data_IF_654459666570
#
_entry.id   IF_654459666570
#
_cell.length_a   1.000
_cell.length_b   1.000
_cell.length_c   1.000
_cell.angle_alpha   90.00
_cell.angle_beta   90.00
_cell.angle_gamma   90.00
#
_symmetry.space_group_name_H-M   'P 1'
#
loop_
_entity.id
_entity.type
_entity.pdbx_description
1 polymer ?
#
# COMPACT_ATOMS: atom_id res chain seq x y z
N UNK A 1 -6.02 -11.01 -15.71
CA UNK A 1 -5.95 -9.49 -15.52
C UNK A 1 -4.77 -8.82 -15.45
N UNK A 2 -4.83 -8.11 -16.07
CA UNK A 2 -3.53 -7.32 -16.14
C UNK A 2 -3.07 -6.27 -14.76
N UNK A 3 -1.76 -6.05 -14.81
CA UNK A 3 -1.57 -5.34 -13.61
C UNK A 3 -1.77 -3.84 -14.08
N UNK A 4 -1.13 -3.88 -15.12
CA UNK A 4 -1.55 -2.58 -15.81
C UNK A 4 -2.96 -1.90 -16.39
N UNK A 5 -4.15 -2.88 -16.38
CA UNK A 5 -5.09 -2.19 -16.72
C UNK A 5 -6.10 -2.18 -14.99
N UNK A 6 -5.44 -2.63 -14.08
CA UNK A 6 -5.84 -2.24 -12.73
C UNK A 6 -5.41 -0.99 -12.73
N UNK A 7 -4.23 -0.79 -12.35
CA UNK A 7 -3.65 0.84 -12.74
C UNK A 7 -4.44 1.47 -13.25
N UNK A 8 -4.73 1.76 -14.24
CA UNK A 8 -5.18 2.79 -15.47
C UNK A 8 -6.66 2.83 -15.18
N UNK A 9 -7.38 2.03 -14.40
CA UNK A 9 -8.93 1.97 -14.01
C UNK A 9 -8.82 2.66 -12.49
N UNK A 10 -8.07 2.64 -11.62
CA UNK A 10 -7.55 3.41 -10.61
C UNK A 10 -7.52 4.25 -10.38
N UNK A 11 -6.30 4.61 -11.60
CA UNK A 11 -5.93 6.39 -11.78
C UNK A 11 -7.24 7.08 -12.05
N UNK A 12 -8.68 6.41 -13.19
CA UNK A 12 -9.05 6.98 -13.33
C UNK A 12 -10.49 7.37 -12.23
N UNK A 13 -10.51 6.48 -11.56
CA UNK A 13 -11.72 6.83 -10.50
C UNK A 13 -11.15 7.57 -9.21
N UNK A 14 -10.06 7.43 -9.15
CA UNK A 14 -9.71 8.59 -8.21
C UNK A 14 -9.29 9.93 -8.99
N UNK A 15 -9.14 10.04 -9.81
CA UNK A 15 -9.29 11.29 -10.95
C UNK A 15 -10.74 12.03 -11.00
N UNK A 16 -11.71 10.83 -11.11
CA UNK A 16 -13.02 11.68 -11.24
C UNK A 16 -13.17 11.53 -10.03
N UNK A 17 -12.91 11.10 -8.97
CA UNK A 17 -13.19 11.12 -7.14
C UNK A 17 -12.93 12.66 -6.96
N UNK A 18 -11.44 12.96 -7.14
CA UNK A 18 -10.68 14.32 -6.94
C UNK A 18 -11.20 15.62 -7.59
N UNK A 19 -11.62 15.21 -8.69
CA UNK A 19 -12.26 16.58 -9.52
C UNK A 19 -13.69 16.62 -8.92
N UNK A 20 -14.44 15.79 -8.45
CA UNK A 20 -15.60 16.36 -8.01
C UNK A 20 -15.95 17.28 -7.19
N UNK A 21 -14.41 17.73 -6.52
CA UNK A 21 -14.40 18.82 -5.33
C UNK A 21 -14.39 20.14 -5.86
N UNK A 22 -13.56 20.03 -7.04
CA UNK A 22 -12.77 21.32 -7.95
C UNK A 22 -14.17 22.18 -8.57
N UNK A 23 -14.69 23.33 -8.17
CA UNK A 23 -15.63 23.93 -9.06
C UNK A 23 -14.39 25.05 -9.52
N UNK A 24 -14.08 25.10 -10.82
CA UNK A 24 -13.29 25.99 -11.41
C UNK A 24 -14.55 27.00 -12.43
N UNK A 25 -14.83 28.26 -11.74
CA UNK A 25 -15.58 28.94 -12.58
C UNK A 25 -15.01 30.01 -13.75
N UNK A 26 -13.50 29.81 -13.72
CA UNK A 26 -13.45 30.50 -14.66
C UNK A 26 -13.05 29.70 -16.14
N UNK A 27 -13.19 29.90 -17.66
CA UNK A 27 -13.25 28.69 -18.05
C UNK A 27 -12.12 28.58 -19.03
N UNK A 28 -11.17 29.23 -18.52
CA UNK A 28 -9.68 29.58 -19.37
C UNK A 28 -8.92 28.31 -18.42
N UNK A 29 -9.26 28.43 -16.84
CA UNK A 29 -8.65 27.98 -16.17
C UNK A 29 -9.26 26.46 -16.27
N UNK A 30 -10.56 26.29 -16.36
CA UNK A 30 -10.89 24.68 -16.53
C UNK A 30 -10.97 24.38 -17.32
N UNK A 31 -10.56 24.48 -19.03
CA UNK A 31 -10.11 24.01 -20.04
C UNK A 31 -8.51 23.38 -20.17
N UNK A 32 -7.87 24.24 -19.53
CA UNK A 32 -6.51 24.41 -19.02
C UNK A 32 -6.44 23.02 -18.41
N UNK A 33 -6.94 23.01 -17.16
CA UNK A 33 -7.11 21.98 -16.00
C UNK A 33 -7.24 20.54 -16.79
N UNK A 34 -8.43 20.59 -17.41
CA UNK A 34 -9.31 19.46 -18.04
C UNK A 34 -8.27 18.72 -19.45
N UNK A 35 -7.83 19.91 -20.16
CA UNK A 35 -6.69 18.96 -21.07
C UNK A 35 -5.75 18.52 -19.99
N UNK A 36 -4.87 18.90 -19.12
CA UNK A 36 -3.73 18.55 -18.16
C UNK A 36 -4.57 17.31 -17.73
N UNK A 37 -5.33 17.31 -17.27
CA UNK A 37 -6.11 16.25 -16.88
C UNK A 37 -6.20 14.66 -17.43
N UNK A 38 -6.85 15.33 -18.85
CA UNK A 38 -7.02 14.04 -19.61
C UNK A 38 -5.86 13.61 -20.43
N UNK A 39 -4.64 14.49 -20.30
CA UNK A 39 -3.17 13.96 -21.06
C UNK A 39 -2.57 12.84 -19.84
N UNK A 40 -3.46 11.94 -19.43
CA UNK A 40 -2.86 11.13 -18.81
C UNK A 40 -1.78 10.76 -17.72
N UNK A 41 -1.87 12.00 -17.57
CA UNK A 41 -1.27 12.63 -16.47
C UNK A 41 -1.51 13.17 -14.84
N UNK A 42 -3.01 12.27 -14.42
CA UNK A 42 -3.50 13.08 -13.58
C UNK A 42 -3.21 12.79 -12.16
N UNK A 43 -2.28 11.30 -12.15
CA UNK A 43 -0.87 11.62 -10.80
C UNK A 43 0.47 11.68 -11.61
N UNK A 44 0.83 13.04 -10.78
CA UNK A 44 2.59 12.95 -11.14
C UNK A 44 2.96 11.58 -11.13
N UNK A 45 3.15 10.72 -12.04
CA UNK A 45 4.00 9.94 -11.71
C UNK A 45 5.16 9.91 -11.09
N UNK A 46 5.17 8.96 -9.79
CA UNK A 46 6.42 9.49 -9.16
C UNK A 46 7.68 9.30 -10.00
N UNK A 47 7.77 7.91 -11.27
CA UNK A 47 8.85 8.20 -11.95
C UNK A 47 8.85 9.50 -12.97
N UNK A 48 8.36 10.09 -12.84
CA UNK A 48 8.44 11.62 -13.89
C UNK A 48 9.37 12.31 -13.21
N UNK A 49 9.50 12.17 -11.71
CA UNK A 49 9.95 13.25 -10.65
C UNK A 49 11.04 12.66 -9.87
N UNK A 50 11.34 11.15 -10.12
CA UNK A 50 11.79 10.25 -9.25
C UNK A 50 12.48 9.37 -10.19
N UNK A 51 13.94 9.25 -9.93
CA UNK A 51 14.88 7.79 -11.08
C UNK A 51 14.48 6.33 -10.86
N UNK A 52 13.72 6.25 -9.23
CA UNK A 52 13.25 5.16 -8.83
C UNK A 52 11.79 5.01 -8.49
N UNK A 53 10.97 4.00 -8.39
CA UNK A 53 9.66 3.51 -7.53
C UNK A 53 10.41 4.09 -6.09
N UNK A 54 11.33 3.76 -5.42
CA UNK A 54 12.09 3.31 -4.32
C UNK A 54 12.27 4.95 -3.61
N UNK A 55 12.67 5.81 -5.14
CA UNK A 55 12.87 7.54 -4.12
C UNK A 55 11.55 8.06 -4.20
N UNK A 56 10.75 7.90 -4.99
CA UNK A 56 9.62 8.23 -4.32
C UNK A 56 9.00 8.18 -3.27
N UNK A 57 8.68 6.71 -2.74
CA UNK A 57 8.65 5.85 -1.75
C UNK A 57 9.37 6.55 -0.23
N UNK A 58 10.17 6.96 -0.72
CA UNK A 58 11.61 7.86 0.12
C UNK A 58 11.06 8.94 0.64
N UNK A 59 10.48 9.98 -0.41
CA UNK A 59 9.91 10.77 -0.30
C UNK A 59 8.66 11.19 0.11
N UNK A 60 7.81 10.36 -0.25
CA UNK A 60 6.51 10.12 0.43
C UNK A 60 6.72 10.16 2.29
N UNK A 61 7.21 8.98 2.22
CA UNK A 61 7.77 8.68 3.50
C UNK A 61 8.25 10.29 4.47
N UNK A 62 8.88 11.02 4.14
CA UNK A 62 9.17 12.34 4.77
C UNK A 62 8.02 13.13 4.93
N UNK A 63 7.03 12.78 4.43
CA UNK A 63 5.43 13.69 4.90
C UNK A 63 4.85 13.41 5.67
N UNK A 64 5.40 12.55 6.82
CA UNK A 64 4.84 11.75 7.78
C UNK A 64 5.70 12.43 9.00
N UNK A 65 5.68 13.87 9.33
CA UNK A 65 6.43 14.56 11.09
C UNK A 65 5.97 13.43 12.13
N UNK A 66 4.99 13.15 12.33
CA UNK A 66 4.61 12.89 13.65
C UNK A 66 4.71 11.32 13.96
N UNK A 67 4.93 10.66 12.65
CA UNK A 67 5.52 8.94 12.73
C UNK A 67 6.78 9.10 12.93
N UNK A 68 7.76 10.36 12.00
CA UNK A 68 9.07 10.14 12.09
C UNK A 68 9.32 10.90 13.32
N UNK A 69 8.90 11.51 14.14
CA UNK A 69 9.48 11.94 14.97
C UNK A 69 9.07 10.85 16.59
N UNK A 70 8.28 10.17 16.65
CA UNK A 70 7.58 9.00 17.68
C UNK A 70 8.71 8.04 17.20
N UNK A 71 8.76 7.63 15.89
CA UNK A 71 10.40 6.56 15.63
C UNK A 71 11.40 6.84 16.08
N UNK A 72 12.08 8.30 15.76
CA UNK A 72 13.45 8.55 16.17
C UNK A 72 13.25 8.53 17.96
N UNK A 73 12.05 8.83 18.41
CA UNK A 73 12.00 9.20 20.10
C UNK A 73 12.47 7.70 20.46
N UNK A 74 11.28 6.86 20.02
CA UNK A 74 11.51 5.52 20.64
C UNK A 74 12.57 4.48 20.33
N UNK A 75 13.42 4.44 19.10
CA UNK A 75 14.13 3.78 18.06
C UNK A 75 15.60 4.16 17.69
N UNK A 76 15.31 5.70 17.82
CA UNK A 76 16.87 6.73 17.67
C UNK A 76 16.75 6.90 16.09
N UNK A 77 16.08 6.12 15.26
CA UNK A 77 15.93 5.91 13.60
C UNK A 77 14.61 6.57 13.08
N UNK A 78 14.19 6.74 12.49
CA UNK A 78 13.05 6.37 11.38
C UNK A 78 12.29 4.90 10.81
N UNK A 79 12.45 4.03 12.04
CA UNK A 79 12.38 2.56 11.76
C UNK A 79 11.37 2.50 10.33
N UNK A 80 10.02 3.40 10.18
CA UNK A 80 9.44 2.67 9.78
C UNK A 80 9.29 3.00 8.19
N UNK A 81 10.23 3.85 8.18
CA UNK A 81 10.79 4.43 6.89
C UNK A 81 11.58 3.20 6.13
N UNK A 82 12.79 3.08 7.11
CA UNK A 82 13.77 2.05 6.95
C UNK A 82 13.00 0.86 6.61
N UNK A 83 11.96 0.01 7.17
CA UNK A 83 11.66 -1.29 7.18
C UNK A 83 10.48 -1.05 5.60
N UNK A 84 9.74 -0.04 5.71
CA UNK A 84 9.09 0.15 4.10
C UNK A 84 9.75 0.32 3.29
N UNK A 85 10.86 -0.07 2.87
CA UNK A 85 11.86 0.83 1.90
C UNK A 85 12.39 -0.70 1.38
N UNK A 86 13.24 -1.44 2.42
CA UNK A 86 13.41 -3.05 2.71
C UNK A 86 12.55 -3.45 1.93
N UNK A 87 11.37 -3.37 2.71
CA UNK A 87 10.01 -4.66 2.10
C UNK A 87 9.93 -4.58 0.48
N UNK A 88 9.99 -3.13 -0.42
CA UNK A 88 9.99 -2.89 -1.71
C UNK A 88 11.16 -3.07 -1.90
N UNK A 89 12.31 -2.91 -1.58
CA UNK A 89 13.68 -3.58 -1.95
C UNK A 89 13.60 -4.62 -2.07
N UNK A 90 13.25 -5.81 -1.63
CA UNK A 90 12.68 -7.06 -1.97
C UNK A 90 11.41 -7.54 -2.48
N UNK A 91 10.56 -6.90 -2.49
CA UNK A 91 9.69 -6.88 -3.99
C UNK A 91 9.84 -6.76 -4.83
N UNK A 92 10.84 -5.65 -5.06
CA UNK A 92 11.87 -5.33 -6.70
C UNK A 92 12.39 -6.82 -6.75
N UNK A 93 13.13 -7.39 -6.04
CA UNK A 93 13.90 -8.40 -6.28
C UNK A 93 12.53 -9.45 -6.39
N UNK A 94 12.08 -9.54 -6.14
CA UNK A 94 10.97 -11.00 -6.24
C UNK A 94 10.44 -10.55 -7.44
N UNK A 95 10.14 -9.47 -8.18
CA UNK A 95 10.19 -9.01 -9.37
C UNK A 95 11.17 -9.05 -10.53
N UNK A 96 12.50 -9.03 -10.19
CA UNK A 96 13.66 -8.95 -10.79
C UNK A 96 14.23 -10.76 -11.25
N UNK A 97 13.99 -11.25 -10.36
CA UNK A 97 14.45 -13.09 -9.75
C UNK A 97 13.21 -13.89 -10.67
N UNK A 98 12.16 -13.41 -10.44
CA UNK A 98 10.78 -14.18 -10.34
C UNK A 98 10.61 -15.50 -9.27
N UNK A 99 11.23 -15.01 -8.17
CA UNK A 99 10.97 -15.46 -7.03
C UNK A 99 9.75 -14.91 -6.14
N UNK A 100 8.80 -15.51 -5.98
CA UNK A 100 7.67 -15.11 -5.15
C UNK A 100 8.24 -14.37 -3.71
N UNK A 101 8.01 -12.88 -3.61
CA UNK A 101 7.88 -12.75 -2.10
C UNK A 101 7.27 -13.05 -1.17
N UNK A 102 8.12 -13.34 -0.13
CA UNK A 102 8.05 -13.56 1.23
C UNK A 102 7.47 -13.18 2.50
N UNK A 103 6.21 -12.77 2.49
CA UNK A 103 6.29 -11.60 3.75
C UNK A 103 6.61 -12.18 5.18
N UNK A 104 7.44 -10.82 6.06
CA UNK A 104 8.13 -10.64 6.57
C UNK A 104 7.09 -10.81 8.40
N UNK A 105 5.33 -10.48 8.19
CA UNK A 105 4.80 -10.98 9.01
C UNK A 105 4.62 -12.52 9.60
N UNK A 106 5.18 -12.26 10.79
CA UNK A 106 4.69 -13.77 11.94
C UNK A 106 3.45 -14.01 12.87
N UNK A 107 2.84 -14.45 13.08
CA UNK A 107 2.16 -15.00 11.69
C UNK A 107 1.63 -14.20 10.54
N UNK A 108 1.51 -14.73 9.57
CA UNK A 108 0.50 -14.34 8.42
C UNK A 108 -0.58 -13.82 8.37
N UNK A 109 -0.86 -12.31 8.19
CA UNK A 109 -2.45 -11.67 8.65
C UNK A 109 -3.27 -12.76 8.02
N UNK A 110 -4.29 -12.50 8.42
CA UNK A 110 -5.46 -13.15 8.26
C UNK A 110 -5.67 -14.57 8.45
N UNK A 111 -6.11 -15.40 8.82
CA UNK A 111 -6.58 -16.61 9.28
C UNK A 111 -5.44 -17.99 9.08
N UNK A 112 -4.87 -18.47 9.94
CA UNK A 112 -4.27 -19.59 9.20
C UNK A 112 -4.70 -20.59 8.48
N UNK A 113 -3.82 -21.24 7.37
CA UNK A 113 -3.60 -21.91 6.51
C UNK A 113 -3.18 -23.55 6.59
N UNK A 114 -3.32 -24.44 6.04
CA UNK A 114 -2.89 -25.92 5.98
C UNK A 114 -1.71 -25.83 5.34
N UNK A 115 -1.36 -26.61 5.08
CA UNK A 115 0.17 -26.89 3.72
C UNK A 115 -0.15 -26.75 2.68
N UNK A 116 -1.41 -26.84 1.96
CA UNK A 116 -2.14 -26.60 0.99
C UNK A 116 -2.76 -25.25 0.63
N UNK A 117 -2.09 -24.68 1.39
CA UNK A 117 -2.87 -23.26 1.45
C UNK A 117 -4.80 -22.81 1.49
N UNK A 118 -5.32 -24.13 1.70
CA UNK A 118 -6.43 -23.90 2.64
C UNK A 118 -6.87 -22.90 3.76
N UNK A 119 -7.91 -22.49 3.56
CA UNK A 119 -7.99 -21.57 5.23
C UNK A 119 -8.54 -22.99 6.24
N UNK A 120 -7.77 -22.61 7.44
CA UNK A 120 -7.72 -24.11 8.41
C UNK A 120 -9.63 -23.20 8.92
N UNK A 121 -10.76 -24.53 9.37
CA UNK A 121 -11.91 -23.51 10.01
C UNK A 121 -11.71 -23.12 11.46
N UNK A 122 -12.42 -22.45 11.68
CA UNK A 122 -12.40 -22.02 13.28
C UNK A 122 -12.61 -22.69 14.19
N UNK A 123 -13.54 -24.10 13.79
CA UNK A 123 -13.61 -25.41 14.86
C UNK A 123 -12.64 -25.65 15.22
N UNK A 124 -11.41 -25.77 14.42
CA UNK A 124 -9.74 -26.38 14.60
C UNK A 124 -9.02 -25.92 15.26
N UNK A 125 -9.09 -24.22 15.33
CA UNK A 125 -8.51 -23.45 15.99
C UNK A 125 -7.81 -23.99 17.53
N UNK A 126 -8.68 -24.57 17.79
CA UNK A 126 -8.43 -25.30 19.59
C UNK A 126 -6.95 -25.88 19.41
N UNK A 127 -6.62 -26.80 18.03
CA UNK A 127 -5.75 -27.40 18.01
C UNK A 127 -4.53 -26.43 17.43
N UNK A 128 -4.52 -25.52 17.11
CA UNK A 128 -3.43 -24.48 16.80
C UNK A 128 -2.37 -23.87 17.60
N UNK A 129 -1.12 -23.79 17.26
CA UNK A 129 -0.19 -23.27 17.99
C UNK A 129 -1.00 -21.27 18.00
N UNK A 130 -1.05 -20.93 19.43
CA UNK A 130 -1.74 -19.61 19.94
C UNK A 130 -0.59 -18.89 19.23
N UNK A 131 0.10 -18.97 18.78
CA UNK A 131 1.12 -17.65 18.15
C UNK A 131 0.24 -17.66 16.43
N UNK A 132 -0.27 -18.57 16.20
CA UNK A 132 -0.82 -18.26 14.74
C UNK A 132 -2.29 -17.56 14.60
N UNK A 133 -3.35 -17.16 16.12
CA UNK A 133 -4.42 -16.71 15.83
C UNK A 133 -4.46 -15.84 16.87
N UNK A 134 -3.13 -15.23 17.62
CA UNK A 134 -3.14 -13.98 18.67
C UNK A 134 -3.56 -12.96 18.37
N UNK A 135 -3.15 -12.91 16.56
CA UNK A 135 -3.54 -11.42 16.21
C UNK A 135 -5.17 -11.71 16.06
N UNK A 136 -5.58 -12.67 15.96
CA UNK A 136 -7.25 -12.39 14.93
C UNK A 136 -8.37 -12.39 16.37
N UNK A 137 -9.34 -11.13 16.79
CA UNK A 137 -10.30 -11.21 17.51
C UNK A 137 -11.65 -12.01 17.24
N UNK A 138 -11.87 -12.73 18.08
CA UNK A 138 -13.01 -13.61 17.85
C UNK A 138 -14.19 -12.73 17.81
N UNK A 139 -15.50 -13.31 16.53
CA UNK A 139 -16.91 -12.34 16.44
C UNK A 139 -17.21 -12.17 18.00
N UNK A 140 -17.39 -10.37 17.96
CA UNK A 140 -18.26 -10.48 19.00
C UNK A 140 -19.57 -10.87 18.85
N UNK A 141 -19.71 -11.49 20.06
CA UNK A 141 -21.13 -11.87 19.96
C UNK A 141 -22.12 -11.05 20.30
N UNK A 142 -23.17 -11.13 19.58
CA UNK A 142 -24.35 -10.04 19.10
C UNK A 142 -24.29 -9.20 20.72
N UNK A 143 -24.13 -7.90 21.29
CA UNK A 143 -24.71 -7.10 21.58
C UNK A 143 -26.37 -6.80 20.88
#
# INVERSE_FOLDING_TARGET
MDVFDLRDTLIKDYADYSGSFVRIRDSRIKNHVQAELESTLLWPDPLRYFPTPRDAVDYIMETFPIVKKKDIKAHGRYRTKVTILEIYDDKQRAIDTGIPYQTRLDPPPGPPTDAESNIIPMEKWDDLDPHLISHIHPPKEGQ
#
